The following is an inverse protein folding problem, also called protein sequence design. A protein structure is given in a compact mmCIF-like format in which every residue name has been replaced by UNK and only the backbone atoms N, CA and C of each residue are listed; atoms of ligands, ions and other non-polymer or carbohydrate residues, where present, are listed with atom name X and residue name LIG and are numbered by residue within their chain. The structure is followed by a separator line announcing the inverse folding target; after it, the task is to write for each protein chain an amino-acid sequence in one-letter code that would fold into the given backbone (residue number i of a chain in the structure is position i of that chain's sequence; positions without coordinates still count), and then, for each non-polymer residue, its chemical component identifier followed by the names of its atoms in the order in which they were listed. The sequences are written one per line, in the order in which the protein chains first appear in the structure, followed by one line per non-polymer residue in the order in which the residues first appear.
data_IF_943430495302
#
_entry.id   IF_943430495302
#
_cell.length_a   1.000
_cell.length_b   1.000
_cell.length_c   1.000
_cell.angle_alpha   90.00
_cell.angle_beta   90.00
_cell.angle_gamma   90.00
#
_symmetry.space_group_name_H-M   'P 1'
#
loop_
_entity.id
_entity.type
_entity.pdbx_description
1 polymer ?
#
# COMPACT_ATOMS: atom_id res chain seq x y z
N UNK A 1 0.68 2.04 8.63
CA UNK A 1 2.08 1.05 8.27
C UNK A 1 1.61 -0.05 7.89
N UNK A 2 0.95 -0.71 8.62
CA UNK A 2 0.67 -2.10 8.55
C UNK A 2 -0.11 -2.66 6.85
N UNK A 3 -0.89 -1.63 7.21
CA UNK A 3 -1.70 -1.99 5.27
C UNK A 3 -0.58 -2.22 4.19
N UNK A 4 0.58 -0.84 4.00
CA UNK A 4 1.20 -0.71 2.76
C UNK A 4 2.70 -2.01 3.24
N UNK A 5 2.60 -2.44 4.47
CA UNK A 5 3.01 -3.87 4.41
C UNK A 5 2.56 -4.65 3.89
N UNK A 6 1.47 -5.08 4.08
CA UNK A 6 0.83 -6.44 3.97
C UNK A 6 0.89 -6.20 2.11
N UNK A 7 0.50 -5.20 1.44
CA UNK A 7 0.21 -4.69 0.21
C UNK A 7 1.90 -5.24 0.02
N UNK A 8 2.78 -4.64 0.24
CA UNK A 8 4.39 -5.04 -0.03
C UNK A 8 4.38 -6.15 -0.33
N UNK A 9 3.92 -6.73 0.45
CA UNK A 9 4.20 -8.23 0.72
C UNK A 9 3.64 -9.44 -0.17
N UNK A 10 2.39 -8.80 -0.40
CA UNK A 10 1.15 -9.24 -1.74
C UNK A 10 2.21 -9.23 -2.58
N UNK A 11 2.34 -7.73 -3.19
CA UNK A 11 2.98 -7.45 -4.37
C UNK A 11 3.94 -8.01 -4.36
N UNK A 12 5.07 -8.16 -3.22
CA UNK A 12 6.22 -9.09 -3.99
C UNK A 12 6.08 -10.65 -4.40
N UNK A 13 4.85 -11.42 -3.63
CA UNK A 13 4.24 -12.85 -3.82
C UNK A 13 4.12 -12.55 -5.18
N UNK A 14 3.06 -12.43 -5.35
CA UNK A 14 2.65 -11.81 -6.77
C UNK A 14 3.57 -11.71 -8.20
N UNK A 15 4.82 -11.22 -7.79
CA UNK A 15 5.63 -10.42 -8.84
C UNK A 15 6.66 -11.93 -9.08
N UNK A 16 6.74 -12.37 -7.81
CA UNK A 16 7.49 -13.72 -7.39
C UNK A 16 7.00 -14.94 -8.47
N UNK A 17 5.54 -15.32 -7.94
CA UNK A 17 4.55 -15.95 -8.73
C UNK A 17 4.67 -15.68 -10.23
N UNK A 18 4.57 -14.76 -11.01
CA UNK A 18 4.58 -14.40 -11.98
C UNK A 18 6.28 -14.73 -12.46
N UNK A 19 7.14 -14.34 -12.38
CA UNK A 19 8.40 -14.27 -12.58
C UNK A 19 8.78 -15.65 -12.52
N UNK A 20 8.50 -16.79 -11.82
CA UNK A 20 8.35 -18.53 -12.05
C UNK A 20 7.61 -19.07 -12.98
N UNK A 21 6.37 -18.60 -13.33
CA UNK A 21 5.22 -18.91 -14.38
C UNK A 21 5.33 -18.44 -15.51
N UNK A 22 6.84 -17.23 -16.10
CA UNK A 22 7.07 -16.37 -17.25
C UNK A 22 8.43 -17.76 -17.80
N UNK A 23 9.08 -18.47 -16.40
CA UNK A 23 10.11 -19.16 -16.24
C UNK A 23 9.76 -20.89 -16.80
N UNK A 24 8.42 -21.55 -16.50
CA UNK A 24 7.55 -22.30 -16.56
C UNK A 24 7.19 -22.60 -18.40
N UNK A 25 7.62 -23.97 -18.64
CA UNK A 25 7.38 -24.26 -20.19
C UNK A 25 6.08 -24.03 -20.36
N UNK A 26 5.79 -24.20 -21.90
CA UNK A 26 4.62 -23.90 -22.17
C UNK A 26 3.54 -25.01 -22.08
N UNK A 27 4.63 -26.09 -22.28
CA UNK A 27 3.86 -27.58 -21.79
C UNK A 27 3.35 -27.92 -20.46
N UNK A 28 3.63 -27.08 -19.43
CA UNK A 28 3.42 -27.76 -18.18
C UNK A 28 2.17 -26.95 -17.89
N UNK A 29 1.18 -28.02 -16.93
CA UNK A 29 0.51 -27.76 -16.46
C UNK A 29 0.12 -26.72 -15.48
N UNK A 30 -0.17 -25.66 -15.77
CA UNK A 30 -0.43 -24.59 -14.80
C UNK A 30 -2.03 -24.67 -13.75
N UNK A 31 -1.98 -24.29 -12.88
CA UNK A 31 -3.23 -24.86 -11.80
C UNK A 31 -3.30 -23.01 -10.61
N UNK A 32 -4.50 -22.19 -10.80
CA UNK A 32 -4.63 -21.63 -9.91
C UNK A 32 -5.17 -22.11 -8.49
N UNK A 33 -4.63 -21.60 -7.47
CA UNK A 33 -5.53 -22.14 -5.91
C UNK A 33 -6.44 -21.08 -6.14
N UNK A 34 -7.91 -21.43 -5.57
CA UNK A 34 -9.78 -20.83 -5.45
C UNK A 34 -9.89 -21.63 -4.14
N UNK A 35 -9.40 -21.08 -2.89
CA UNK A 35 -10.11 -21.34 -1.73
C UNK A 35 -9.62 -22.86 -1.47
N UNK A 36 -10.17 -23.65 -1.43
CA UNK A 36 -10.06 -25.40 -1.21
C UNK A 36 -9.67 -25.78 -2.23
N UNK A 37 -10.00 -25.32 -3.28
CA UNK A 37 -9.72 -25.79 -5.00
C UNK A 37 -8.66 -25.42 -5.70
N UNK A 38 -8.43 -26.01 -6.47
CA UNK A 38 -7.21 -26.32 -7.67
C UNK A 38 -7.95 -26.05 -8.96
N UNK A 39 -7.75 -25.47 -10.14
CA UNK A 39 -8.46 -24.79 -11.17
C UNK A 39 -7.06 -24.97 -12.28
N UNK A 40 -7.43 -26.22 -13.02
CA UNK A 40 -6.54 -25.72 -14.23
C UNK A 40 -6.69 -24.78 -14.97
N UNK A 41 -5.77 -23.76 -15.60
CA UNK A 41 -5.74 -22.27 -16.15
C UNK A 41 -4.87 -22.67 -17.58
N UNK A 42 -4.84 -21.21 -18.37
CA UNK A 42 -3.81 -21.22 -19.34
C UNK A 42 -3.07 -20.80 -18.69
N UNK A 43 -1.51 -20.96 -19.11
CA UNK A 43 -0.26 -19.88 -18.50
C UNK A 43 -0.57 -18.65 -18.70
N UNK A 44 -0.81 -18.45 -20.22
CA UNK A 44 -1.02 -16.76 -20.58
C UNK A 44 -2.15 -16.46 -19.84
N UNK A 45 -3.56 -16.67 -19.92
CA UNK A 45 -4.33 -15.94 -19.16
C UNK A 45 -3.98 -16.02 -17.19
N UNK A 46 -3.30 -16.61 -16.85
CA UNK A 46 -2.67 -16.63 -15.75
C UNK A 46 -1.29 -15.18 -15.64
N UNK A 47 -0.38 -15.33 -16.46
CA UNK A 47 0.36 -14.04 -16.35
C UNK A 47 -0.38 -12.87 -16.55
N UNK A 48 -1.34 -12.81 -17.74
CA UNK A 48 -2.36 -11.48 -17.62
C UNK A 48 -3.16 -11.11 -16.53
N UNK A 49 -3.66 -12.39 -15.35
CA UNK A 49 -4.11 -12.32 -14.61
C UNK A 49 -3.05 -11.29 -13.39
N UNK A 50 -1.84 -12.24 -13.24
CA UNK A 50 -1.13 -11.79 -12.26
C UNK A 50 0.02 -10.52 -12.63
N UNK A 51 -0.22 -9.87 -14.09
CA UNK A 51 0.13 -8.73 -14.37
C UNK A 51 -0.67 -7.64 -13.86
N UNK A 52 -1.89 -7.79 -13.82
CA UNK A 52 -3.16 -7.32 -13.58
C UNK A 52 -3.12 -6.38 -11.98
N UNK A 53 -3.13 -7.94 -11.27
CA UNK A 53 -2.67 -7.91 -9.74
C UNK A 53 -1.49 -6.77 -9.36
N UNK A 54 -0.48 -7.15 -10.38
CA UNK A 54 0.95 -6.25 -9.66
C UNK A 54 0.14 -4.78 -9.93
N UNK A 55 -0.16 -4.48 -11.12
CA UNK A 55 -0.36 -3.44 -11.00
C UNK A 55 -1.30 -2.71 -10.10
N UNK A 56 -2.69 -2.96 -9.98
CA UNK A 56 -3.85 -3.31 -8.98
C UNK A 56 -3.28 -2.59 -7.49
N UNK A 57 -2.02 -3.35 -7.59
CA UNK A 57 -1.39 -3.24 -5.83
C UNK A 57 -0.25 -2.05 -6.09
N UNK A 58 0.18 -1.58 -7.40
CA UNK A 58 1.14 -0.67 -7.39
C UNK A 58 0.19 0.59 -7.07
N UNK A 59 -1.01 0.36 -7.98
CA UNK A 59 -2.15 1.48 -7.46
C UNK A 59 -2.24 1.80 -6.29
N UNK A 60 -2.46 0.53 -5.35
CA UNK A 60 -2.99 1.09 -3.89
C UNK A 60 -1.63 1.36 -3.12
N UNK A 61 -0.52 1.23 -3.40
CA UNK A 61 0.50 1.37 -2.73
C UNK A 61 0.86 2.82 -2.93
N UNK A 62 0.43 3.31 -3.96
CA UNK A 62 0.69 5.20 -4.44
C UNK A 62 -0.25 5.60 -4.17
N UNK A 63 -1.31 5.38 -3.64
CA UNK A 63 -2.60 5.88 -3.34
C UNK A 63 -2.57 5.91 -1.10
N UNK A 64 -1.74 4.57 -1.05
CA UNK A 64 -1.15 5.31 0.34
C UNK A 64 -0.40 5.67 1.03
N UNK A 65 0.87 5.50 -0.10
CA UNK A 65 1.69 6.82 -0.02
C UNK A 65 1.41 8.51 0.25
N UNK A 66 0.28 8.65 -0.72
CA UNK A 66 0.16 9.96 -0.98
C UNK A 66 -1.33 10.56 0.21
N UNK A 67 -1.33 9.37 1.13
CA UNK A 67 -1.95 9.68 2.30
C UNK A 67 -1.46 9.61 3.41
N UNK A 68 -0.30 8.80 3.19
CA UNK A 68 0.67 9.19 4.65
C UNK A 68 1.58 10.38 4.09
N UNK A 69 1.78 11.12 3.13
CA UNK A 69 2.66 12.50 2.79
C UNK A 69 1.79 13.41 3.46
N UNK A 70 0.04 13.77 3.11
CA UNK A 70 -0.56 14.77 3.36
C UNK A 70 -0.91 14.61 5.02
N UNK A 71 -0.89 13.22 6.01
CA UNK A 71 -0.94 13.13 7.34
C UNK A 71 0.51 13.38 7.40
N UNK A 72 1.05 13.19 7.41
CA UNK A 72 2.85 14.21 7.62
C UNK A 72 2.93 15.34 8.02
N UNK A 73 1.98 16.01 6.73
CA UNK A 73 2.01 17.36 6.56
C UNK A 73 1.24 18.05 7.62
N UNK A 74 -0.25 17.36 7.92
CA UNK A 74 -0.83 18.03 8.88
C UNK A 74 -0.23 17.87 10.14
N UNK A 75 0.23 16.83 10.78
CA UNK A 75 1.39 16.35 12.04
C UNK A 75 2.21 17.39 12.07
N UNK A 76 3.01 18.05 11.30
CA UNK A 76 3.87 19.10 11.42
C UNK A 76 3.36 20.65 11.52
N UNK A 77 2.36 20.29 10.44
CA UNK A 77 1.27 21.78 10.93
C UNK A 77 0.82 21.34 12.78
N UNK A 78 0.25 20.67 12.85
CA UNK A 78 -0.43 20.83 14.04
C UNK A 78 0.77 21.38 15.48
N UNK A 79 2.01 20.16 14.81
CA UNK A 79 3.05 20.45 16.27
C UNK A 79 3.46 21.77 15.93
N UNK A 80 3.68 22.09 14.50
CA UNK A 80 4.01 23.70 14.64
C UNK A 80 2.81 24.97 15.48
N UNK A 81 1.85 24.12 15.37
CA UNK A 81 0.29 25.26 16.20
C UNK A 81 0.72 25.24 17.44
N UNK A 82 0.84 23.62 17.74
CA UNK A 82 1.09 23.98 19.51
C UNK A 82 2.34 24.13 19.87
N UNK A 83 3.31 23.88 19.45
CA UNK A 83 4.45 25.19 19.77
C UNK A 83 3.83 26.55 19.90
N UNK A 84 3.65 27.21 18.89
CA UNK A 84 3.13 28.57 18.90
C UNK A 84 2.01 28.68 20.26
N UNK A 85 1.29 28.08 20.22
CA UNK A 85 0.22 28.33 21.90
C UNK A 85 1.27 28.01 22.72
N UNK A 86 2.29 27.16 22.76
CA UNK A 86 3.04 26.82 24.17
C UNK A 86 4.03 28.10 23.68
N UNK A 87 4.38 28.98 23.45
CA UNK A 87 5.26 29.82 23.40
C UNK A 87 4.90 31.16 23.97
N UNK A 88 3.44 30.79 24.01
CA UNK A 88 2.92 32.33 23.94
C UNK A 88 2.18 31.81 25.51
N UNK A 89 2.23 31.47 26.64
CA UNK A 89 1.44 31.40 28.17
C UNK A 89 1.25 32.95 28.50
N UNK A 90 1.72 33.90 27.90
CA UNK A 90 1.49 35.51 28.20
C UNK A 90 0.48 36.24 27.42
N UNK A 91 -0.74 36.58 27.62
CA UNK A 91 -1.40 37.63 27.45
C UNK A 91 -3.03 37.48 27.36
N UNK A 92 -3.59 36.98 28.32
CA UNK A 92 -4.91 37.21 28.38
C UNK A 92 -5.20 37.26 30.04
N UNK A 93 -4.49 37.91 30.81
CA UNK A 93 -5.26 37.94 32.11
C UNK A 93 -4.97 39.44 32.79
N UNK A 94 -5.41 40.72 32.52
CA UNK A 94 -5.36 41.61 32.59
C UNK A 94 -6.91 41.48 33.14
N UNK A 95 -6.77 42.06 34.38
CA UNK A 95 -8.77 42.33 35.72
C UNK A 95 -8.91 43.75 34.95
N UNK A 96 -10.56 43.86 34.84
CA UNK A 96 -10.92 45.03 34.72
C UNK A 96 -10.98 45.44 36.29
N UNK A 97 -10.53 47.29 36.11
CA UNK A 97 -10.36 48.48 36.86
C UNK A 97 -11.28 48.24 38.16
#
# INVERSE_FOLDING_TARGET
MMQKQQLESEKLETEKALEELKKASDDESVFKHAGTIMIKSNKKDLIDELEEQVELAKTKASLLAKQEERLKTTLKEQETKIQEMMKNPSTNTKPPK
#
